data_IF_941430458141
#
_entry.id   IF_941430458141
#
_cell.length_a   1.000
_cell.length_b   1.000
_cell.length_c   1.000
_cell.angle_alpha   90.00
_cell.angle_beta   90.00
_cell.angle_gamma   90.00
#
_symmetry.space_group_name_H-M   'P 1'
#
loop_
_entity.id
_entity.type
_entity.pdbx_description
1 polymer ?
#
# COMPACT_ATOMS: atom_id res chain seq x y z
N UNK A 1 3.25 -22.65 -0.73
CA UNK A 1 4.54 -22.27 -0.27
C UNK A 1 4.24 -20.58 -0.81
N UNK A 2 3.83 -19.82 -0.10
CA UNK A 2 4.43 -18.68 0.28
C UNK A 2 3.81 -18.67 1.62
N UNK A 3 5.29 -18.75 1.97
CA UNK A 3 5.47 -18.80 3.49
C UNK A 3 5.35 -17.20 4.03
N UNK A 4 4.48 -16.96 4.42
CA UNK A 4 3.40 -15.85 4.62
C UNK A 4 3.31 -15.87 6.42
N UNK A 5 4.43 -16.25 7.15
CA UNK A 5 4.67 -16.62 8.01
C UNK A 5 4.22 -15.16 9.58
N UNK A 6 3.28 -14.47 8.91
CA UNK A 6 2.67 -13.60 10.52
C UNK A 6 3.44 -12.07 10.68
N UNK A 7 4.97 -12.29 10.20
CA UNK A 7 5.86 -10.65 10.66
C UNK A 7 6.82 -10.36 9.30
N UNK A 8 6.95 -11.16 8.48
CA UNK A 8 7.71 -11.16 7.69
C UNK A 8 7.74 -10.28 6.22
N UNK A 9 7.53 -9.24 6.39
CA UNK A 9 8.20 -8.40 4.69
C UNK A 9 8.94 -8.86 4.02
N UNK A 10 8.15 -9.63 2.83
CA UNK A 10 9.30 -9.90 1.55
C UNK A 10 10.22 -8.46 1.15
N UNK A 11 11.33 -8.93 0.75
CA UNK A 11 12.08 -8.24 -0.12
C UNK A 11 11.73 -7.01 -0.93
N UNK A 12 10.53 -7.11 -1.80
CA UNK A 12 9.87 -6.79 -2.33
C UNK A 12 8.89 -5.77 -1.66
N UNK A 13 8.21 -6.14 -0.63
CA UNK A 13 7.66 -5.57 0.12
C UNK A 13 8.48 -4.24 0.62
N UNK A 14 9.84 -4.56 1.26
CA UNK A 14 10.58 -3.40 1.88
C UNK A 14 11.21 -2.74 0.09
N UNK A 15 11.41 -2.97 -0.39
CA UNK A 15 11.38 -2.07 -1.71
C UNK A 15 10.22 -1.33 -2.14
N UNK A 16 9.26 -1.73 -2.23
CA UNK A 16 7.61 -0.83 -2.10
C UNK A 16 7.66 -0.04 -1.32
N UNK A 17 7.74 -0.33 0.19
CA UNK A 17 7.73 0.67 1.14
C UNK A 17 9.28 1.91 0.90
N UNK A 18 10.06 1.29 0.42
CA UNK A 18 11.19 2.10 0.55
C UNK A 18 11.21 3.26 -0.84
N UNK A 19 10.54 2.57 -1.72
CA UNK A 19 10.39 2.96 -3.02
C UNK A 19 9.05 4.87 -2.76
N UNK A 20 7.95 4.21 -1.86
CA UNK A 20 7.06 5.40 -1.74
C UNK A 20 7.70 6.28 -0.63
N UNK A 21 8.78 6.01 0.42
CA UNK A 21 9.64 7.23 0.87
C UNK A 21 10.19 7.97 0.08
N UNK A 22 10.73 7.88 -1.01
CA UNK A 22 11.30 8.54 -1.97
C UNK A 22 10.37 8.94 -3.05
N UNK A 23 9.59 8.63 -3.33
CA UNK A 23 8.63 8.66 -4.64
C UNK A 23 8.05 10.08 -4.21
N UNK A 24 8.24 11.25 -5.04
CA UNK A 24 7.29 12.57 -4.61
C UNK A 24 5.39 12.04 -5.56
N UNK A 25 5.08 13.01 -4.58
CA UNK A 25 3.34 12.75 -4.89
C UNK A 25 2.91 12.12 -6.22
N UNK A 26 1.97 11.37 -6.43
CA UNK A 26 0.97 11.25 -7.13
C UNK A 26 0.68 11.87 -8.80
N UNK A 27 0.55 11.05 -9.70
CA UNK A 27 0.64 11.38 -10.92
C UNK A 27 0.83 10.59 -12.06
N UNK A 28 0.62 10.46 -13.35
CA UNK A 28 0.67 9.51 -14.43
C UNK A 28 2.50 9.07 -14.29
N UNK A 29 3.23 9.96 -13.74
CA UNK A 29 5.06 9.98 -13.80
C UNK A 29 5.20 8.52 -12.61
N UNK A 30 4.45 8.71 -11.63
CA UNK A 30 4.36 7.76 -10.39
C UNK A 30 4.12 5.97 -10.95
N UNK A 31 2.85 6.04 -11.93
CA UNK A 31 1.85 4.67 -12.44
C UNK A 31 3.34 3.75 -13.33
N UNK A 32 3.70 5.05 -14.43
CA UNK A 32 5.07 4.49 -15.03
C UNK A 32 6.47 3.99 -14.62
N UNK A 33 7.20 4.52 -13.29
CA UNK A 33 7.77 4.09 -12.65
C UNK A 33 7.65 2.78 -11.95
N UNK A 34 6.16 2.83 -11.29
CA UNK A 34 6.09 1.22 -10.59
C UNK A 34 5.90 0.36 -11.88
N UNK A 35 5.03 0.35 -12.98
CA UNK A 35 5.40 -0.43 -14.08
C UNK A 35 6.95 -0.75 -14.53
N UNK A 36 7.53 0.38 -14.25
CA UNK A 36 9.12 0.62 -15.10
C UNK A 36 9.84 -0.85 -13.98
N UNK A 37 9.67 -0.41 -12.69
CA UNK A 37 10.15 -0.97 -11.70
C UNK A 37 9.93 -2.50 -10.84
N UNK A 38 8.68 -2.60 -10.83
CA UNK A 38 7.88 -3.38 -10.51
C UNK A 38 7.08 -4.60 -11.35
N UNK A 39 7.13 -4.05 -13.22
CA UNK A 39 6.69 -4.69 -13.67
C UNK A 39 4.86 -4.79 -13.39
N UNK A 40 4.25 -4.05 -12.65
CA UNK A 40 3.22 -3.84 -11.91
C UNK A 40 1.93 -2.48 -13.04
N UNK A 41 0.88 -2.96 -12.92
CA UNK A 41 0.07 -2.27 -12.93
C UNK A 41 -0.25 -1.07 -12.02
N UNK A 42 -0.55 0.55 -12.36
CA UNK A 42 -0.84 1.36 -11.03
C UNK A 42 -2.10 1.07 -10.21
N UNK A 43 -3.19 0.32 -10.33
CA UNK A 43 -4.09 -0.20 -9.24
C UNK A 43 -4.09 -1.66 -8.79
N UNK A 44 -2.93 -2.58 -9.62
CA UNK A 44 -3.08 -3.29 -8.71
C UNK A 44 -1.75 -3.33 -8.17
N UNK A 45 -1.03 -2.38 -8.21
CA UNK A 45 0.29 -1.84 -6.81
C UNK A 45 -0.30 -1.10 -5.94
N UNK A 46 -1.54 -0.09 -5.71
CA UNK A 46 -1.93 0.24 -4.92
C UNK A 46 -2.81 -0.86 -3.98
N UNK A 47 -3.65 -1.68 -4.90
CA UNK A 47 -4.13 -3.20 -3.65
C UNK A 47 -2.74 -3.83 -3.46
N UNK A 48 -2.38 -4.16 -3.76
CA UNK A 48 -0.87 -4.79 -2.88
C UNK A 48 -0.36 -3.93 -1.99
N UNK A 49 0.13 -2.34 -2.22
CA UNK A 49 0.22 -1.64 -1.14
C UNK A 49 -1.07 -1.54 -0.17
N UNK A 50 -2.04 -1.45 -0.32
CA UNK A 50 -3.53 -1.66 0.74
C UNK A 50 -3.08 -2.57 1.60
N UNK A 51 -3.08 -4.00 1.47
CA UNK A 51 -2.86 -4.90 1.71
C UNK A 51 -1.30 -5.24 2.75
N UNK A 52 -0.08 -4.42 1.93
CA UNK A 52 0.91 -4.21 2.67
C UNK A 52 0.95 -3.63 4.12
N UNK A 53 0.02 -2.65 3.79
CA UNK A 53 0.14 -1.88 5.57
C UNK A 53 -0.57 -2.15 6.12
N UNK A 54 -1.52 -3.42 6.08
CA UNK A 54 -2.34 -3.74 7.12
C UNK A 54 -1.50 -4.80 7.71
N UNK A 55 -0.19 -5.46 6.96
CA UNK A 55 1.02 -6.18 8.05
C UNK A 55 1.75 -5.46 9.32
N UNK A 56 1.52 -6.34 10.25
CA UNK A 56 2.34 -6.15 11.58
C UNK A 56 4.31 -5.18 10.73
N UNK A 57 4.67 -6.35 9.99
CA UNK A 57 5.88 -5.78 9.20
C UNK A 57 6.42 -4.66 8.55
N UNK A 58 5.36 -3.99 7.97
CA UNK A 58 5.36 -2.91 7.47
C UNK A 58 5.15 -1.52 8.28
N UNK A 59 4.37 -1.74 9.84
CA UNK A 59 4.28 -1.14 10.75
C UNK A 59 5.70 -0.93 11.49
N UNK A 60 6.55 -1.90 11.66
CA UNK A 60 8.02 -2.33 12.00
C UNK A 60 8.95 -1.53 10.98
N UNK A 61 8.74 -1.37 10.02
CA UNK A 61 9.32 -0.95 9.11
C UNK A 61 9.46 0.64 9.06
N UNK A 62 8.01 0.59 8.53
CA UNK A 62 8.23 2.65 7.90
C UNK A 62 6.20 2.77 8.75
N UNK A 63 6.75 3.38 9.90
CA UNK A 63 5.57 3.17 11.01
C UNK A 63 4.76 4.67 10.40
N UNK A 64 5.50 5.88 10.11
CA UNK A 64 4.20 6.81 9.53
C UNK A 64 3.83 7.11 8.26
N UNK A 65 4.46 6.37 7.29
CA UNK A 65 4.40 6.28 6.17
C UNK A 65 2.63 5.49 6.58
N UNK A 66 2.55 4.49 6.63
CA UNK A 66 1.98 3.13 7.10
C UNK A 66 0.64 3.43 7.70
N UNK A 67 0.77 4.46 8.94
CA UNK A 67 0.00 5.37 9.77
C UNK A 67 -0.86 6.00 8.83
N UNK A 68 0.24 6.94 8.36
CA UNK A 68 -0.67 7.81 7.00
C UNK A 68 -1.29 7.45 5.83
N UNK A 69 -1.22 6.16 5.38
CA UNK A 69 -1.88 5.55 4.67
C UNK A 69 -2.87 4.86 4.63
N UNK A 70 -3.28 4.02 6.27
CA UNK A 70 -4.09 4.09 7.13
C UNK A 70 -5.79 4.46 7.32
N UNK A 71 -4.94 5.90 7.43
CA UNK A 71 -5.87 7.06 7.87
C UNK A 71 -6.42 7.39 6.28
N UNK A 72 -5.55 6.85 5.64
CA UNK A 72 -6.54 7.91 3.90
C UNK A 72 -7.66 6.32 3.39
N UNK A 73 -7.32 5.84 3.91
CA UNK A 73 -8.05 3.98 3.41
C UNK A 73 -9.06 4.57 4.12
N UNK A 74 -9.06 4.43 6.28
CA UNK A 74 -10.36 4.68 6.35
C UNK A 74 -11.08 5.73 6.07
N UNK A 75 -10.56 6.74 6.10
CA UNK A 75 -11.33 7.79 5.40
C UNK A 75 -11.71 7.56 4.16
N UNK A 76 -12.04 6.31 3.55
CA UNK A 76 -12.36 6.29 2.12
C UNK A 76 -13.10 5.20 2.16
N UNK A 77 -13.09 4.22 3.16
CA UNK A 77 -14.00 3.30 3.53
C UNK A 77 -15.23 3.85 4.13
N UNK A 78 -14.60 4.51 5.25
CA UNK A 78 -15.70 5.45 6.05
C UNK A 78 -17.04 6.22 4.97
N UNK A 79 -16.59 7.12 4.27
CA UNK A 79 -17.33 7.10 2.72
C UNK A 79 -17.94 6.27 1.99
N UNK A 80 -17.28 5.05 1.94
CA UNK A 80 -18.25 3.72 1.21
C UNK A 80 -19.69 3.59 1.72
N UNK A 81 -19.06 3.12 3.42
CA UNK A 81 -20.15 2.99 4.42
C UNK A 81 -21.34 3.87 4.44
N UNK A 82 -21.09 4.63 4.60
CA UNK A 82 -22.46 6.01 4.63
C UNK A 82 -23.30 5.56 3.58
N UNK A 83 -22.91 5.21 2.00
CA UNK A 83 -23.68 4.91 0.92
C UNK A 83 -24.21 3.77 0.92
N UNK A 84 -23.75 2.38 1.39
CA UNK A 84 -24.38 1.21 1.65
C UNK A 84 -24.93 0.88 2.74
N UNK A 85 -25.53 2.04 3.71
CA UNK A 85 -27.00 1.51 4.68
C UNK A 85 -27.94 2.52 4.10
N UNK A 86 -28.41 1.36 2.90
CA UNK A 86 -29.91 1.52 2.48
C UNK A 86 -30.57 0.45 1.85
N UNK A 87 -30.81 -0.93 2.73
CA UNK A 87 -31.51 -1.69 2.04
C UNK A 87 -32.64 -2.04 3.50
#
# INVERSE_FOLDING_TARGET
MHDDLVSGLTERDRMILDFEQHAPTVGARKEAAVRAEFGLSGARYQQLLGSLIEKPGALAYAPMLVARLLRLRDSREAARSARTFGR
#
